data_IF_765056492285
#
_entry.id   IF_765056492285
#
_cell.length_a   1.000
_cell.length_b   1.000
_cell.length_c   1.000
_cell.angle_alpha   90.00
_cell.angle_beta   90.00
_cell.angle_gamma   90.00
#
_symmetry.space_group_name_H-M   'P 1'
#
loop_
_entity.id
_entity.type
_entity.pdbx_description
1 polymer ?
#
# COMPACT_ATOMS: atom_id res chain seq x y z
N UNK A 1 -7.62 -23.42 -23.02
CA UNK A 1 -7.91 -23.69 -21.69
C UNK A 1 -6.17 -23.95 -21.21
N UNK A 2 -5.58 -23.18 -20.86
CA UNK A 2 -4.16 -23.91 -20.36
C UNK A 2 -4.44 -24.47 -19.16
N UNK A 3 -3.72 -26.07 -19.26
CA UNK A 3 -4.22 -26.94 -18.23
C UNK A 3 -3.20 -26.54 -16.80
N UNK A 4 -4.26 -26.16 -15.83
CA UNK A 4 -3.57 -25.84 -14.60
C UNK A 4 -2.64 -26.62 -14.01
N UNK A 5 -1.11 -26.42 -13.79
CA UNK A 5 -0.21 -27.29 -13.74
C UNK A 5 -0.89 -27.80 -11.63
N UNK A 6 -1.56 -28.60 -11.43
CA UNK A 6 -1.49 -28.63 -10.26
C UNK A 6 -0.74 -29.08 -9.25
N UNK A 7 -0.15 -27.95 -8.03
CA UNK A 7 0.96 -28.59 -7.66
C UNK A 7 0.93 -29.77 -6.78
N UNK A 8 1.18 -30.78 -6.72
CA UNK A 8 1.65 -31.93 -6.00
C UNK A 8 0.77 -31.94 -4.51
N UNK A 9 0.20 -32.72 -4.13
CA UNK A 9 0.18 -32.52 -2.62
C UNK A 9 1.38 -32.51 -1.80
N UNK A 10 2.07 -33.84 -2.62
CA UNK A 10 3.54 -33.62 -1.56
C UNK A 10 4.40 -32.29 -1.27
N UNK A 11 3.88 -31.37 -2.34
CA UNK A 11 4.99 -30.21 -2.75
C UNK A 11 4.29 -28.89 -1.51
N UNK A 12 2.68 -29.36 -1.36
CA UNK A 12 2.26 -28.84 -0.62
C UNK A 12 2.19 -29.17 1.23
N UNK A 13 2.36 -30.18 1.16
CA UNK A 13 2.71 -30.60 2.89
C UNK A 13 4.32 -30.51 2.79
N UNK A 14 5.39 -30.38 1.76
CA UNK A 14 6.02 -29.95 2.37
C UNK A 14 6.68 -28.80 2.62
N UNK A 15 5.87 -27.87 1.41
CA UNK A 15 5.32 -26.32 2.39
C UNK A 15 5.36 -25.78 3.12
N UNK A 16 4.39 -26.69 3.82
CA UNK A 16 3.55 -26.39 5.26
C UNK A 16 4.79 -26.51 6.24
N UNK A 17 5.05 -27.74 6.24
CA UNK A 17 6.52 -28.73 6.91
C UNK A 17 7.55 -27.64 7.20
N UNK A 18 8.15 -27.03 5.99
CA UNK A 18 8.81 -25.49 5.94
C UNK A 18 8.30 -24.63 7.06
N UNK A 19 7.25 -24.28 6.65
CA UNK A 19 6.33 -23.06 7.38
C UNK A 19 6.52 -23.35 8.89
N UNK A 20 6.48 -24.44 9.19
CA UNK A 20 6.58 -25.03 10.45
C UNK A 20 7.52 -25.08 11.18
N UNK A 21 8.51 -25.37 10.32
CA UNK A 21 10.29 -25.41 11.35
C UNK A 21 10.31 -23.78 10.86
N UNK A 22 10.03 -23.06 10.25
CA UNK A 22 10.81 -21.99 10.26
C UNK A 22 10.20 -21.09 11.68
N UNK A 23 8.37 -21.09 11.26
CA UNK A 23 8.10 -20.58 13.01
C UNK A 23 8.66 -21.62 14.00
N UNK A 24 8.87 -22.64 14.17
CA UNK A 24 9.62 -23.43 15.41
C UNK A 24 11.10 -22.69 15.39
N UNK A 25 11.76 -22.57 14.35
CA UNK A 25 13.12 -21.95 15.26
C UNK A 25 13.17 -20.58 15.22
N UNK A 26 12.07 -19.59 14.72
CA UNK A 26 11.79 -17.91 15.22
C UNK A 26 11.62 -18.22 16.67
N UNK A 27 10.27 -19.03 16.73
CA UNK A 27 9.89 -18.95 18.71
C UNK A 27 10.98 -19.55 19.05
N UNK A 28 11.81 -20.61 19.09
CA UNK A 28 12.96 -21.24 19.63
C UNK A 28 14.21 -20.32 19.94
N UNK A 29 14.50 -19.33 18.64
CA UNK A 29 15.83 -18.28 18.94
C UNK A 29 14.73 -17.12 19.76
N UNK A 30 13.74 -16.79 19.60
CA UNK A 30 13.09 -15.82 20.78
C UNK A 30 12.96 -16.30 21.86
N UNK A 31 12.56 -17.37 21.99
CA UNK A 31 12.32 -17.45 23.83
C UNK A 31 13.81 -17.89 24.26
N UNK A 32 14.59 -18.49 23.09
CA UNK A 32 15.98 -18.62 23.94
C UNK A 32 17.35 -16.96 24.09
N UNK A 33 16.94 -16.43 23.23
CA UNK A 33 17.51 -15.05 23.40
C UNK A 33 16.49 -14.44 24.81
N UNK A 34 15.43 -14.40 24.79
CA UNK A 34 14.46 -13.70 26.09
C UNK A 34 15.01 -14.32 27.21
N UNK A 35 15.18 -15.57 27.54
CA UNK A 35 15.81 -16.82 28.60
C UNK A 35 17.25 -16.08 29.10
N UNK A 36 18.08 -15.64 27.89
CA UNK A 36 19.34 -15.17 28.59
C UNK A 36 19.47 -13.79 29.03
N UNK A 37 18.35 -12.69 28.82
CA UNK A 37 17.95 -11.72 29.35
C UNK A 37 18.76 -10.45 28.27
N UNK A 38 18.97 -11.07 26.81
CA UNK A 38 18.98 -10.10 25.86
C UNK A 38 18.06 -9.01 25.86
N UNK A 39 16.61 -8.94 25.64
CA UNK A 39 15.95 -7.71 25.77
C UNK A 39 15.57 -7.12 26.90
N UNK A 40 16.06 -7.89 28.11
CA UNK A 40 15.95 -6.65 29.09
C UNK A 40 16.50 -5.44 28.94
N UNK A 41 17.77 -5.65 28.51
CA UNK A 41 19.04 -4.28 28.03
C UNK A 41 18.13 -3.50 26.86
N UNK A 42 17.40 -4.18 26.37
CA UNK A 42 17.19 -3.33 24.50
C UNK A 42 16.02 -2.57 25.11
N UNK A 43 16.33 -0.93 25.25
CA UNK A 43 15.04 -0.31 25.19
C UNK A 43 14.32 -0.02 23.62
N UNK A 44 13.35 -0.75 23.75
CA UNK A 44 12.49 -0.53 21.87
C UNK A 44 12.17 0.58 21.95
N UNK A 45 12.28 1.62 22.94
CA UNK A 45 11.96 2.75 23.34
C UNK A 45 12.67 4.06 22.31
N UNK A 46 14.44 3.45 22.10
CA UNK A 46 15.29 4.08 21.50
C UNK A 46 15.30 3.36 20.07
N UNK A 47 14.99 2.10 19.89
CA UNK A 47 14.84 1.34 18.47
C UNK A 47 13.53 1.91 17.86
N UNK A 48 12.77 2.26 18.13
CA UNK A 48 11.68 3.12 17.83
C UNK A 48 11.34 4.52 17.94
N UNK A 49 12.54 4.85 17.68
CA UNK A 49 12.36 6.47 17.78
C UNK A 49 11.68 6.76 16.95
N UNK A 50 10.16 7.72 17.64
CA UNK A 50 9.32 8.42 16.49
C UNK A 50 9.87 9.72 15.69
N UNK A 51 10.74 9.99 16.44
CA UNK A 51 11.72 11.36 15.59
C UNK A 51 12.40 11.29 14.09
N UNK A 52 13.08 10.04 14.66
CA UNK A 52 13.88 8.94 13.23
C UNK A 52 12.67 8.21 11.96
N UNK A 53 12.08 7.84 12.93
CA UNK A 53 10.72 7.06 11.51
C UNK A 53 10.09 8.19 11.29
N UNK A 54 9.84 9.69 11.67
CA UNK A 54 9.31 10.57 10.61
C UNK A 54 10.35 11.23 9.91
N UNK A 55 11.63 11.26 10.55
CA UNK A 55 12.57 11.52 9.39
C UNK A 55 12.76 10.73 8.18
N UNK A 56 13.14 9.38 8.30
CA UNK A 56 12.70 8.67 7.15
C UNK A 56 11.60 9.07 6.29
N UNK A 57 10.41 8.77 6.84
CA UNK A 57 8.72 9.27 6.08
C UNK A 57 9.23 10.49 5.47
N UNK A 58 9.87 11.56 5.75
CA UNK A 58 10.56 12.80 5.19
C UNK A 58 11.65 12.77 4.13
N UNK A 59 12.51 11.95 4.21
CA UNK A 59 13.45 11.39 3.37
C UNK A 59 13.21 10.41 2.30
N UNK A 60 12.10 9.24 2.09
CA UNK A 60 11.49 9.20 1.69
C UNK A 60 10.39 9.54 0.50
N UNK A 61 10.24 10.82 1.20
CA UNK A 61 8.64 11.42 0.02
C UNK A 61 10.09 12.53 -0.88
N UNK A 62 10.98 12.96 -0.23
CA UNK A 62 12.26 13.56 -1.04
C UNK A 62 12.68 12.54 -2.83
N UNK A 63 12.86 11.60 -2.39
CA UNK A 63 12.84 10.49 -3.57
C UNK A 63 11.29 10.30 -4.43
N UNK A 64 10.34 9.99 -3.38
CA UNK A 64 8.96 9.58 -4.33
C UNK A 64 8.41 10.59 -4.77
N UNK A 65 8.31 11.86 -5.01
CA UNK A 65 7.88 13.23 -5.35
C UNK A 65 8.61 13.68 -6.73
N UNK A 66 9.68 13.31 -6.50
CA UNK A 66 10.14 13.47 -8.52
C UNK A 66 10.11 12.69 -8.73
N UNK A 67 9.93 11.19 -8.65
CA UNK A 67 10.01 9.69 -9.17
C UNK A 67 8.41 9.98 -9.70
N UNK A 68 7.58 10.38 -9.14
CA UNK A 68 6.21 10.77 -9.71
C UNK A 68 6.19 11.42 -10.60
N UNK A 69 6.85 13.01 -10.43
CA UNK A 69 6.82 13.58 -11.39
C UNK A 69 7.56 13.57 -12.78
N UNK A 70 8.53 12.57 -12.65
CA UNK A 70 9.11 12.31 -13.83
C UNK A 70 8.19 10.62 -14.46
N UNK A 71 7.29 10.01 -13.84
CA UNK A 71 6.62 9.36 -14.45
C UNK A 71 5.37 9.96 -15.30
N UNK A 72 4.93 10.44 -14.43
CA UNK A 72 4.21 11.63 -15.22
C UNK A 72 4.29 12.59 -16.38
N UNK A 73 5.64 12.79 -16.21
CA UNK A 73 5.79 13.71 -17.68
C UNK A 73 6.24 12.38 -18.58
N UNK A 74 7.06 11.72 -18.33
CA UNK A 74 6.84 10.35 -19.41
C UNK A 74 5.50 9.75 -19.83
N UNK A 75 4.68 10.20 -18.82
CA UNK A 75 3.10 9.52 -19.69
C UNK A 75 2.77 10.31 -20.59
N UNK A 76 2.77 11.45 -20.32
CA UNK A 76 2.04 12.92 -20.89
C UNK A 76 3.28 12.67 -22.62
N UNK A 77 4.57 12.61 -22.50
CA UNK A 77 5.21 12.20 -23.21
C UNK A 77 4.59 11.44 -24.35
N UNK A 78 4.81 10.21 -24.10
CA UNK A 78 4.10 9.16 -24.62
C UNK A 78 2.87 8.82 -25.22
N UNK A 79 1.66 9.65 -24.44
CA UNK A 79 0.28 9.84 -24.79
C UNK A 79 0.29 11.22 -25.96
N UNK A 80 1.17 12.14 -25.94
CA UNK A 80 0.88 13.13 -27.30
C UNK A 80 1.96 12.12 -28.55
N UNK A 81 2.84 11.42 -27.81
CA UNK A 81 3.30 10.31 -29.29
C UNK A 81 2.31 10.13 -29.82
N UNK A 82 1.80 9.00 -28.50
CA UNK A 82 0.72 8.05 -29.22
C UNK A 82 -0.75 9.05 -30.11
N UNK A 83 -0.90 10.14 -29.70
CA UNK A 83 -2.17 10.95 -30.65
C UNK A 83 -1.72 11.71 -31.65
N UNK A 84 -0.31 11.24 -31.99
CA UNK A 84 0.15 12.09 -33.45
C UNK A 84 0.54 10.58 -34.54
N UNK A 85 0.79 9.72 -33.66
CA UNK A 85 1.01 8.48 -34.63
C UNK A 85 0.09 7.81 -35.57
N UNK A 86 1.16 7.94 -36.89
CA UNK A 86 -0.29 7.23 -37.99
C UNK A 86 0.04 5.52 -38.60
N UNK A 87 1.66 5.16 -37.98
CA UNK A 87 1.74 4.03 -37.80
C UNK A 87 1.29 3.02 -36.69
N UNK A 88 0.40 1.78 -37.45
CA UNK A 88 -0.43 1.18 -36.07
C UNK A 88 0.36 0.87 -35.09
N UNK A 89 1.84 -0.04 -35.68
CA UNK A 89 2.47 -1.02 -35.11
C UNK A 89 3.08 0.19 -33.95
N UNK A 90 3.99 0.99 -34.35
CA UNK A 90 4.40 2.53 -33.32
C UNK A 90 3.23 3.22 -32.53
N UNK A 91 2.12 3.15 -33.18
CA UNK A 91 1.08 3.48 -32.04
C UNK A 91 0.84 2.54 -30.68
N UNK A 92 0.64 1.24 -31.20
CA UNK A 92 0.56 0.26 -30.01
C UNK A 92 1.88 0.48 -29.05
N UNK A 93 2.59 0.81 -29.65
CA UNK A 93 4.00 1.11 -28.94
C UNK A 93 3.83 2.42 -28.00
N UNK A 94 3.58 3.23 -28.48
CA UNK A 94 3.39 4.40 -27.84
C UNK A 94 2.13 4.25 -26.92
N UNK A 95 1.00 3.73 -27.02
CA UNK A 95 0.06 3.35 -26.03
C UNK A 95 0.18 2.43 -24.85
N UNK A 96 1.52 1.39 -25.20
CA UNK A 96 1.61 0.42 -23.67
C UNK A 96 2.89 1.35 -23.24
N UNK A 97 3.44 2.23 -23.37
CA UNK A 97 4.34 3.15 -22.66
C UNK A 97 3.90 4.01 -21.98
N UNK A 98 2.60 5.07 -22.64
CA UNK A 98 1.84 5.52 -21.77
C UNK A 98 0.85 4.30 -20.86
N UNK A 99 0.32 3.63 -20.75
CA UNK A 99 -0.73 3.49 -19.75
C UNK A 99 0.38 2.64 -18.67
N UNK A 100 1.59 1.90 -19.33
CA UNK A 100 2.77 1.42 -18.46
C UNK A 100 3.65 2.44 -17.42
N UNK A 101 3.46 3.58 -17.91
CA UNK A 101 4.10 4.73 -16.87
C UNK A 101 3.04 5.31 -15.92
N UNK A 102 1.45 5.37 -16.72
CA UNK A 102 0.57 5.77 -15.81
C UNK A 102 0.52 5.18 -14.77
N UNK A 103 0.58 3.84 -14.86
CA UNK A 103 -0.20 2.64 -13.77
C UNK A 103 1.53 2.40 -12.98
N UNK A 104 2.61 2.89 -13.29
CA UNK A 104 3.73 2.92 -12.60
C UNK A 104 3.41 4.09 -11.71
N UNK A 105 2.91 5.33 -12.39
CA UNK A 105 2.77 6.40 -11.40
C UNK A 105 1.59 6.31 -10.59
N UNK A 106 0.72 5.36 -10.73
CA UNK A 106 -0.13 5.33 -9.96
C UNK A 106 0.10 4.88 -8.86
N UNK A 107 1.13 3.44 -8.44
CA UNK A 107 1.47 2.65 -7.76
C UNK A 107 2.54 3.82 -6.98
N UNK A 108 3.39 4.74 -7.03
CA UNK A 108 4.36 5.25 -6.52
C UNK A 108 3.57 6.45 -5.99
N UNK A 109 2.51 7.04 -6.44
CA UNK A 109 2.10 8.32 -6.01
C UNK A 109 1.05 7.37 -4.48
N UNK A 110 0.22 5.99 -4.75
CA UNK A 110 -0.16 5.43 -4.00
C UNK A 110 0.84 5.61 -2.59
N UNK A 111 1.72 4.81 -2.88
CA UNK A 111 3.14 4.43 -1.73
C UNK A 111 3.37 5.86 -1.24
N UNK A 112 3.82 6.58 -1.92
CA UNK A 112 3.61 8.43 -1.41
C UNK A 112 2.49 9.14 -0.88
N UNK A 113 1.45 8.56 -0.75
CA UNK A 113 0.37 8.99 -0.11
C UNK A 113 0.40 8.12 1.72
N UNK A 114 0.61 7.16 1.35
CA UNK A 114 0.56 5.90 2.76
C UNK A 114 2.00 6.57 3.81
N UNK A 115 2.93 6.90 3.08
CA UNK A 115 4.31 7.40 3.81
C UNK A 115 3.74 8.66 4.06
N UNK A 116 3.28 9.87 3.32
CA UNK A 116 2.85 11.01 3.94
C UNK A 116 1.70 11.50 5.15
N UNK A 117 0.57 10.36 5.04
CA UNK A 117 -0.37 10.35 5.80
C UNK A 117 0.60 9.53 7.90
N UNK A 118 1.16 8.59 6.90
CA UNK A 118 2.08 8.34 8.30
C UNK A 118 3.08 9.48 8.98
N UNK A 119 4.15 10.14 8.09
CA UNK A 119 4.98 10.97 8.46
C UNK A 119 4.18 12.28 9.39
N UNK A 120 2.43 12.52 8.59
CA UNK A 120 1.98 13.82 9.70
C UNK A 120 1.35 12.82 11.25
N UNK A 121 0.63 11.58 10.86
CA UNK A 121 0.21 11.30 12.20
C UNK A 121 1.20 11.08 13.05
N UNK A 122 2.72 10.85 12.94
CA UNK A 122 3.42 10.07 13.49
C UNK A 122 4.12 11.35 14.06
N UNK A 123 4.32 13.02 13.17
CA UNK A 123 4.41 14.25 13.67
C UNK A 123 3.80 14.71 14.74
N UNK A 124 2.24 14.59 14.77
CA UNK A 124 1.44 15.14 15.66
C UNK A 124 2.19 14.30 16.93
N UNK A 125 2.07 12.72 17.11
CA UNK A 125 1.92 12.07 17.91
C UNK A 125 3.59 12.46 18.88
N UNK A 126 4.53 12.98 18.14
CA UNK A 126 5.95 13.06 17.86
C UNK A 126 5.58 14.86 19.05
N UNK A 127 5.19 15.36 17.87
CA UNK A 127 5.09 16.72 19.23
C UNK A 127 4.37 16.68 20.37
N UNK A 128 2.76 16.28 20.03
CA UNK A 128 2.31 16.65 21.67
C UNK A 128 2.94 15.87 22.86
N UNK A 129 3.89 14.78 22.43
CA UNK A 129 4.48 13.77 23.78
C UNK A 129 6.15 15.42 23.99
N UNK A 130 6.39 15.81 23.44
CA UNK A 130 7.68 16.81 23.72
C UNK A 130 7.12 18.05 24.47
N UNK A 131 6.04 18.66 24.03
CA UNK A 131 5.50 20.09 24.32
C UNK A 131 4.55 20.03 25.39
N UNK A 132 4.24 18.59 25.47
CA UNK A 132 2.88 18.50 26.94
C UNK A 132 1.45 19.76 26.79
N UNK A 133 1.67 19.96 25.52
CA UNK A 133 0.48 20.52 25.07
C UNK A 133 -0.36 19.98 24.23
N UNK A 134 -1.46 19.40 24.82
CA UNK A 134 -2.91 19.08 23.80
C UNK A 134 -3.21 19.62 22.62
N UNK A 135 -2.42 20.52 21.68
CA UNK A 135 -2.85 21.25 20.45
C UNK A 135 -2.88 19.84 19.51
N UNK A 136 -4.00 19.82 18.63
CA UNK A 136 -3.68 18.53 18.12
C UNK A 136 -3.25 19.10 16.97
N UNK A 137 -3.31 20.25 16.63
CA UNK A 137 -2.25 21.03 14.71
C UNK A 137 -0.91 21.13 14.85
N UNK A 138 0.28 21.01 15.85
CA UNK A 138 1.61 21.20 16.18
C UNK A 138 2.36 20.40 14.95
N UNK A 139 2.14 20.53 13.72
CA UNK A 139 3.05 20.42 12.75
C UNK A 139 4.22 21.40 12.33
N UNK A 140 5.21 20.71 12.12
CA UNK A 140 6.60 21.51 11.53
C UNK A 140 6.07 22.04 10.44
N UNK A 141 6.75 23.50 10.12
CA UNK A 141 6.56 24.06 8.94
C UNK A 141 6.98 23.30 7.79
N UNK A 142 7.79 21.89 7.98
CA UNK A 142 8.14 21.38 6.49
C UNK A 142 7.10 20.21 6.37
N UNK A 143 6.07 19.68 7.46
CA UNK A 143 5.12 18.80 7.28
C UNK A 143 4.23 19.89 6.73
N UNK A 144 3.65 20.53 6.79
CA UNK A 144 3.03 21.44 5.99
C UNK A 144 3.15 21.81 4.23
N UNK A 145 5.02 22.13 4.45
CA UNK A 145 5.39 22.14 2.66
C UNK A 145 5.47 21.15 1.79
N UNK A 146 5.23 19.91 3.03
CA UNK A 146 5.10 18.26 2.14
C UNK A 146 3.79 18.20 1.87
N UNK A 147 2.94 18.68 3.07
CA UNK A 147 1.45 18.00 2.73
C UNK A 147 0.97 19.05 1.54
N UNK A 148 1.11 20.17 1.34
CA UNK A 148 1.13 21.54 0.17
C UNK A 148 1.77 20.70 -1.47
N UNK A 149 2.93 19.98 -0.82
CA UNK A 149 3.58 19.73 -2.43
C UNK A 149 2.58 18.53 -2.96
N UNK A 150 2.46 17.12 -1.73
CA UNK A 150 1.37 16.67 -1.74
C UNK A 150 -0.17 16.71 -2.64
N UNK A 151 -0.73 17.72 -2.35
CA UNK A 151 -1.95 18.06 -2.86
C UNK A 151 -2.01 18.66 -4.05
N UNK A 152 -0.52 19.45 -4.24
CA UNK A 152 -0.21 19.83 -5.59
C UNK A 152 -0.34 18.61 -6.82
N UNK A 153 0.66 17.53 -6.18
CA UNK A 153 0.90 16.39 -6.98
C UNK A 153 -0.36 16.01 -7.61
N UNK A 154 -1.29 15.60 -6.45
CA UNK A 154 -1.87 14.88 -6.48
C UNK A 154 -3.17 15.40 -7.49
N UNK A 155 -3.34 16.84 -7.74
CA UNK A 155 -4.27 17.47 -8.46
C UNK A 155 -3.32 17.45 -10.30
N UNK A 156 -2.40 17.31 -10.28
CA UNK A 156 -1.09 17.05 -11.72
C UNK A 156 -1.35 15.03 -11.96
N UNK A 157 -1.01 14.59 -10.87
CA UNK A 157 -1.55 13.16 -11.34
C UNK A 157 -2.91 13.18 -11.78
N UNK A 158 -4.03 13.39 -11.03
CA UNK A 158 -5.56 13.35 -11.34
C UNK A 158 -5.67 14.10 -12.87
N UNK A 159 -5.43 15.32 -13.19
CA UNK A 159 -5.60 15.71 -14.51
C UNK A 159 -4.31 14.49 -15.88
N UNK A 160 -3.45 14.04 -15.48
CA UNK A 160 -2.90 13.41 -16.08
C UNK A 160 -3.99 11.97 -16.64
N UNK A 161 -4.43 11.65 -15.24
CA UNK A 161 -5.29 10.14 -15.57
C UNK A 161 -6.43 10.94 -16.42
N UNK A 162 -7.37 12.03 -16.28
CA UNK A 162 -8.71 12.46 -17.04
C UNK A 162 -7.94 12.90 -18.37
N UNK A 163 -6.77 13.25 -18.66
CA UNK A 163 -5.99 13.33 -20.16
C UNK A 163 -5.91 11.88 -20.75
N UNK A 164 -5.65 11.29 -20.06
CA UNK A 164 -5.03 10.19 -21.11
C UNK A 164 -6.13 9.18 -21.00
N UNK A 165 -6.75 8.97 -20.09
CA UNK A 165 -8.11 7.61 -20.24
C UNK A 165 -9.24 8.72 -20.55
N UNK A 166 -9.22 9.55 -20.99
CA UNK A 166 -10.53 10.76 -21.58
C UNK A 166 -11.76 10.48 -20.61
N UNK A 167 -11.25 10.10 -19.45
CA UNK A 167 -12.57 10.17 -18.17
C UNK A 167 -12.69 10.91 -17.15
N UNK A 168 -13.75 11.98 -16.84
CA UNK A 168 -13.64 12.72 -15.62
C UNK A 168 -13.93 12.46 -14.17
N UNK A 169 -12.80 11.51 -14.01
CA UNK A 169 -12.62 11.31 -12.61
C UNK A 169 -12.37 12.54 -11.47
N UNK A 170 -13.23 12.44 -10.82
CA UNK A 170 -13.28 13.83 -9.67
C UNK A 170 -12.06 13.40 -8.93
N UNK A 171 -11.95 14.36 -7.97
CA UNK A 171 -10.87 14.29 -6.74
C UNK A 171 -11.65 13.59 -5.68
N UNK A 172 -12.47 13.39 -5.96
CA UNK A 172 -13.31 12.12 -4.27
C UNK A 172 -14.40 11.19 -4.51
N UNK A 173 -14.15 10.32 -5.98
CA UNK A 173 -15.04 9.91 -6.80
C UNK A 173 -15.69 9.21 -5.74
N UNK A 174 -17.11 8.55 -6.49
CA UNK A 174 -18.33 8.22 -5.48
C UNK A 174 -17.71 6.89 -6.03
N UNK A 175 -18.43 5.90 -5.28
CA UNK A 175 -18.56 3.88 -5.76
C UNK A 175 -18.76 4.26 -7.07
N UNK A 176 -19.76 4.90 -8.11
CA UNK A 176 -20.56 4.88 -9.12
C UNK A 176 -19.38 4.95 -10.05
N UNK A 177 -19.18 6.53 -9.84
CA UNK A 177 -17.80 6.77 -10.30
C UNK A 177 -16.70 6.18 -11.10
N UNK A 178 -16.33 5.35 -9.47
CA UNK A 178 -15.14 4.39 -9.71
C UNK A 178 -15.52 3.10 -10.40
N UNK A 179 -16.58 3.03 -10.49
CA UNK A 179 -17.21 1.58 -11.18
C UNK A 179 -17.50 2.03 -12.85
N UNK A 180 -18.04 3.11 -13.06
CA UNK A 180 -17.91 3.52 -14.40
C UNK A 180 -16.23 3.88 -15.23
N UNK A 181 -15.54 3.98 -14.11
CA UNK A 181 -13.95 4.57 -14.46
C UNK A 181 -13.43 2.68 -14.92
N UNK A 182 -13.80 1.85 -13.98
CA UNK A 182 -13.08 1.13 -14.34
C UNK A 182 -13.41 0.02 -15.50
N UNK A 183 -14.74 0.68 -15.78
CA UNK A 183 -15.49 0.22 -17.18
C UNK A 183 -15.29 0.42 -18.65
N UNK A 184 -14.39 1.47 -18.14
CA UNK A 184 -14.16 2.11 -19.53
C UNK A 184 -12.27 1.94 -19.96
N UNK A 185 -11.86 0.74 -19.06
CA UNK A 185 -10.98 0.21 -19.32
C UNK A 185 -11.05 -0.75 -20.83
N UNK A 186 -10.36 -1.07 -21.18
CA UNK A 186 -10.18 -2.33 -22.52
C UNK A 186 -10.25 -3.21 -21.67
N UNK A 187 -10.69 -4.35 -22.74
CA UNK A 187 -11.01 -5.97 -21.82
C UNK A 187 -9.79 -6.34 -21.61
N UNK A 188 -8.90 -6.26 -22.15
CA UNK A 188 -8.02 -6.96 -21.43
C UNK A 188 -7.14 -6.71 -20.61
N UNK A 189 -6.99 -4.90 -20.53
CA UNK A 189 -7.00 -4.76 -18.83
C UNK A 189 -7.86 -4.52 -17.76
N UNK A 190 -9.47 -4.72 -18.31
CA UNK A 190 -10.23 -5.37 -17.11
C UNK A 190 -10.03 -6.32 -17.00
N UNK A 191 -9.51 -7.38 -17.15
CA UNK A 191 -9.83 -9.03 -17.07
C UNK A 191 -8.23 -8.48 -16.19
N UNK A 192 -6.88 -8.18 -16.34
CA UNK A 192 -5.76 -8.10 -15.83
C UNK A 192 -6.03 -7.51 -14.18
N UNK A 193 -6.62 -6.46 -14.58
CA UNK A 193 -7.25 -5.95 -13.26
C UNK A 193 -8.21 -6.66 -12.34
N UNK A 194 -8.70 -7.74 -12.54
CA UNK A 194 -9.92 -8.30 -11.69
C UNK A 194 -9.16 -9.86 -11.11
N UNK A 195 -8.19 -10.16 -12.02
CA UNK A 195 -7.42 -11.34 -11.84
C UNK A 195 -6.21 -10.73 -10.70
N UNK A 196 -5.48 -9.48 -10.60
CA UNK A 196 -4.60 -8.81 -10.07
C UNK A 196 -5.19 -8.29 -8.37
N UNK A 197 -6.59 -7.46 -8.63
CA UNK A 197 -7.35 -7.48 -7.39
C UNK A 197 -7.94 -9.03 -6.64
N UNK A 198 -8.34 -9.57 -7.12
CA UNK A 198 -8.48 -11.34 -6.97
C UNK A 198 -7.13 -11.27 -5.89
N UNK A 199 -6.36 -11.89 -6.15
CA UNK A 199 -4.89 -12.00 -5.99
C UNK A 199 -4.47 -11.24 -4.83
N UNK A 200 -4.59 -9.58 -5.32
CA UNK A 200 -4.55 -9.17 -3.75
C UNK A 200 -4.93 -8.93 -2.54
N UNK A 201 -6.73 -9.43 -2.83
CA UNK A 201 -7.08 -9.64 -1.64
C UNK A 201 -7.10 -10.84 -0.80
N UNK A 202 -6.66 -12.08 -1.97
CA UNK A 202 -6.47 -13.11 -1.40
C UNK A 202 -5.05 -12.62 -0.67
N UNK A 203 -4.16 -12.34 -1.35
CA UNK A 203 -3.08 -12.50 0.31
C UNK A 203 -3.25 -11.56 0.65
N UNK A 204 -3.82 -10.27 1.00
CA UNK A 204 -3.87 -9.87 2.13
C UNK A 204 -4.76 -10.16 3.10
N UNK A 205 -5.93 -11.20 2.44
CA UNK A 205 -6.87 -11.92 3.91
C UNK A 205 -6.17 -13.28 4.28
N UNK A 206 -5.36 -13.80 3.78
CA UNK A 206 -4.68 -15.51 4.25
C UNK A 206 -3.25 -15.17 4.47
N UNK A 207 -2.57 -14.39 3.88
CA UNK A 207 -1.24 -14.14 4.28
C UNK A 207 -0.91 -13.10 5.18
N UNK A 208 -1.33 -11.51 4.79
CA UNK A 208 -0.68 -10.49 5.04
C UNK A 208 -1.12 -10.12 6.51
N UNK A 209 -2.33 -10.29 6.46
CA UNK A 209 -3.26 -10.15 8.15
C UNK A 209 -2.92 -11.28 9.06
N UNK A 210 -3.28 -11.87 8.66
CA UNK A 210 -2.73 -13.11 9.76
C UNK A 210 -1.15 -13.12 10.71
N UNK A 211 -0.39 -12.94 9.22
CA UNK A 211 0.79 -12.56 9.94
C UNK A 211 1.37 -11.35 10.54
N UNK A 212 0.78 -10.14 10.20
CA UNK A 212 0.44 -8.73 11.03
C UNK A 212 -0.30 -9.17 12.59
N UNK A 213 -0.92 -10.47 12.75
CA UNK A 213 -1.38 -10.81 14.14
C UNK A 213 -0.32 -11.44 14.78
N UNK A 214 0.51 -12.16 14.36
CA UNK A 214 1.48 -13.30 14.62
C UNK A 214 3.07 -11.89 15.06
N UNK A 215 2.97 -11.18 14.05
CA UNK A 215 3.98 -10.27 14.58
C UNK A 215 3.75 -9.36 16.06
N UNK A 216 2.74 -8.73 15.55
CA UNK A 216 2.07 -8.05 17.12
C UNK A 216 1.88 -9.02 18.44
N UNK A 217 1.63 -10.03 18.36
CA UNK A 217 1.58 -10.76 19.24
C UNK A 217 2.98 -11.29 19.98
N UNK A 218 4.17 -11.24 19.02
CA UNK A 218 5.39 -11.72 19.35
C UNK A 218 5.88 -10.17 19.94
N UNK A 219 5.54 -8.89 19.35
CA UNK A 219 5.78 -8.00 19.72
C UNK A 219 5.06 -7.45 21.18
N UNK A 220 4.14 -7.82 21.20
CA UNK A 220 3.32 -7.51 22.91
C UNK A 220 3.80 -8.72 23.92
N UNK A 221 4.66 -9.73 23.40
CA UNK A 221 5.07 -11.19 24.23
C UNK A 221 6.38 -10.28 24.99
N UNK A 222 7.34 -10.06 23.74
CA UNK A 222 8.75 -9.50 24.33
C UNK A 222 8.77 -8.21 24.46
N UNK A 223 7.88 -7.49 24.37
CA UNK A 223 8.46 -5.59 24.50
C UNK A 223 7.40 -5.00 25.12
N UNK A 224 7.49 -4.44 26.05
CA UNK A 224 6.70 -3.22 27.07
C UNK A 224 5.67 -2.62 25.61
N UNK A 225 5.70 -2.89 24.79
CA UNK A 225 4.72 -2.47 23.87
C UNK A 225 3.11 -2.34 24.19
N UNK A 226 2.53 -1.22 23.71
CA UNK A 226 0.90 -1.53 24.29
C UNK A 226 0.45 -1.87 22.63
N UNK A 227 0.15 -3.04 22.06
CA UNK A 227 -0.18 -3.83 20.87
C UNK A 227 -1.48 -4.26 20.61
N UNK A 228 -2.07 -3.53 21.64
CA UNK A 228 -3.62 -4.15 21.78
C UNK A 228 -4.63 -3.23 20.49
N UNK A 229 -4.02 -1.75 20.54
CA UNK A 229 -4.19 -0.82 19.41
C UNK A 229 -4.76 -1.75 18.21
N UNK A 230 -3.10 -1.76 17.77
CA UNK A 230 -3.04 -2.75 16.61
C UNK A 230 -4.27 -3.40 16.41
N UNK A 231 -3.93 -4.67 17.39
CA UNK A 231 -5.12 -6.02 16.85
C UNK A 231 -6.38 -5.43 16.64
N UNK A 232 -6.84 -4.40 17.19
CA UNK A 232 -8.37 -3.77 17.01
C UNK A 232 -8.21 -3.23 15.62
N UNK A 233 -7.70 -2.75 15.42
CA UNK A 233 -7.09 -2.11 13.57
C UNK A 233 -7.64 -2.96 12.76
N UNK A 234 -6.23 -4.26 13.54
CA UNK A 234 -6.25 -5.42 12.43
C UNK A 234 -7.75 -6.16 12.14
N UNK A 235 -8.00 -6.33 13.12
CA UNK A 235 -9.87 -6.92 13.55
C UNK A 235 -10.32 -5.98 12.68
N UNK A 236 -10.37 -4.91 12.63
CA UNK A 236 -11.62 -3.64 11.95
C UNK A 236 -11.41 -3.65 10.47
N UNK A 237 -9.78 -4.08 10.21
CA UNK A 237 -9.51 -4.16 8.62
C UNK A 237 -10.06 -5.51 8.09
N UNK A 238 -9.90 -6.75 8.83
CA UNK A 238 -10.09 -8.19 8.42
C UNK A 238 -11.56 -8.16 8.18
N UNK A 239 -12.36 -8.14 9.02
CA UNK A 239 -13.91 -7.99 9.58
C UNK A 239 -14.48 -6.96 7.97
N UNK A 240 -14.21 -5.86 7.61
CA UNK A 240 -13.78 -5.26 6.73
C UNK A 240 -14.14 -5.34 5.27
N UNK A 241 -12.83 -6.35 4.89
CA UNK A 241 -12.46 -6.78 3.91
C UNK A 241 -13.36 -7.99 3.33
N UNK A 242 -13.85 -8.26 4.25
CA UNK A 242 -15.17 -9.68 4.47
C UNK A 242 -16.31 -9.57 4.20
N UNK A 243 -17.08 -8.21 4.76
CA UNK A 243 -18.27 -7.50 4.67
C UNK A 243 -17.88 -7.13 3.38
N UNK A 244 -17.50 -6.51 2.99
CA UNK A 244 -17.40 -6.35 1.10
C UNK A 244 -17.63 -7.09 0.12
N UNK A 245 -17.20 -8.82 0.84
CA UNK A 245 -18.30 -9.46 -0.75
C UNK A 245 -19.52 -9.54 -0.05
N UNK A 246 -20.11 -8.89 0.93
CA UNK A 246 -21.64 -9.02 0.60
C UNK A 246 -22.47 -8.93 -0.21
N UNK A 247 -22.49 -7.76 -0.42
CA UNK A 247 -22.94 -7.08 -1.67
C UNK A 247 -23.24 -8.17 -3.15
N UNK A 248 -22.01 -8.94 -3.47
CA UNK A 248 -21.77 -9.31 -4.79
C UNK A 248 -22.71 -10.45 -4.60
N UNK A 249 -22.81 -11.21 -2.53
CA UNK A 249 -23.28 -13.04 -2.78
C UNK A 249 -24.89 -12.25 -2.49
N UNK A 250 -25.57 -11.20 -2.25
CA UNK A 250 -26.97 -11.05 -2.39
C UNK A 250 -26.87 -10.83 -4.07
N UNK A 251 -26.26 -9.70 -5.01
CA UNK A 251 -26.72 -9.66 -6.02
C UNK A 251 -27.08 -10.54 -6.95
N UNK A 252 -25.21 -11.84 -6.86
CA UNK A 252 -25.15 -12.65 -7.61
C UNK A 252 -26.19 -14.53 -7.96
N UNK A 253 -26.44 -14.39 -5.93
CA UNK A 253 -26.52 -15.76 -5.88
C UNK A 253 -28.32 -15.36 -4.90
N UNK A 254 -28.85 -14.70 -5.49
CA UNK A 254 -30.53 -14.56 -5.35
C UNK A 254 -31.27 -15.77 -5.92
#
# INVERSE_FOLDING_TARGET
VKEQKRISTQKRVLYNIFLLLVGALIGGLSGFFSGLGVFENFSWSSALNVGLLRQFGRASLVILYPLVFFLIYRTRKYHEAYEKEADEEQNYEWYRLTFKNLEYAAIVFNISSAIILFTIFVGVVFIGNITNHKSPLQLSLIDYAIAFLYIFLQAVFLKTVQKVRHYKLSAFPTTEEIKEFVLSYDESELQANYEQCYLILFNLNQRLLPALYIILGILGAFTPLNVVSGFVVLMVIHIYINLMYYPMVRKYFK
#
